data_IF_868702263487
#
_entry.id   IF_868702263487
#
_cell.length_a   1.000
_cell.length_b   1.000
_cell.length_c   1.000
_cell.angle_alpha   90.00
_cell.angle_beta   90.00
_cell.angle_gamma   90.00
#
_symmetry.space_group_name_H-M   'P 1'
#
loop_
_entity.id
_entity.type
_entity.pdbx_description
1 polymer ?
#
# COMPACT_ATOMS: atom_id res chain seq x y z
N UNK A 1 -24.04 -9.56 47.30
CA UNK A 1 -23.86 -9.16 45.88
C UNK A 1 -24.09 -10.51 44.63
N UNK A 2 -25.07 -10.47 43.83
CA UNK A 2 -24.70 -11.82 42.95
C UNK A 2 -24.25 -12.45 42.10
N UNK A 3 -23.80 -13.78 42.12
CA UNK A 3 -22.54 -14.12 41.29
C UNK A 3 -22.58 -13.33 40.16
N UNK A 4 -24.09 -13.25 39.37
CA UNK A 4 -23.79 -12.88 38.08
C UNK A 4 -23.31 -11.34 37.84
N UNK A 5 -23.37 -10.75 38.85
CA UNK A 5 -22.79 -9.22 38.94
C UNK A 5 -21.49 -9.21 39.05
N UNK A 6 -20.53 -10.25 39.66
CA UNK A 6 -19.04 -10.35 39.78
C UNK A 6 -18.64 -10.93 37.83
N UNK A 7 -19.71 -11.81 37.39
CA UNK A 7 -19.35 -12.29 36.57
C UNK A 7 -19.03 -11.13 35.05
N UNK A 8 -20.10 -10.31 35.06
CA UNK A 8 -20.30 -9.07 34.30
C UNK A 8 -19.63 -7.99 34.52
N UNK A 9 -18.93 -8.10 35.73
CA UNK A 9 -17.67 -6.98 36.44
C UNK A 9 -16.30 -7.53 35.84
N UNK A 10 -16.14 -9.15 35.80
CA UNK A 10 -15.11 -9.46 35.56
C UNK A 10 -14.76 -9.83 33.68
N UNK A 11 -15.74 -9.68 33.19
CA UNK A 11 -16.00 -9.77 31.85
C UNK A 11 -15.96 -8.49 31.12
N UNK A 12 -16.33 -7.08 31.89
CA UNK A 12 -16.04 -6.10 31.37
C UNK A 12 -14.68 -5.57 31.13
N UNK A 13 -14.27 -5.95 32.56
CA UNK A 13 -12.60 -5.83 33.08
C UNK A 13 -11.37 -6.58 32.54
N UNK A 14 -11.80 -7.86 31.52
CA UNK A 14 -11.15 -8.35 30.60
C UNK A 14 -11.48 -7.85 29.49
N UNK A 15 -12.70 -7.47 28.47
CA UNK A 15 -12.65 -6.65 27.50
C UNK A 15 -12.31 -5.58 26.96
N UNK A 16 -12.10 -4.77 28.42
CA UNK A 16 -11.23 -3.09 28.53
C UNK A 16 -9.55 -3.72 28.30
N UNK A 17 -9.40 -4.75 29.16
CA UNK A 17 -7.87 -5.27 28.84
C UNK A 17 -7.09 -5.73 27.85
N UNK A 18 -8.34 -6.50 26.98
CA UNK A 18 -7.60 -7.10 25.62
C UNK A 18 -8.34 -6.13 24.70
N UNK A 19 -8.86 -4.71 24.62
CA UNK A 19 -8.72 -3.77 24.34
C UNK A 19 -7.68 -3.21 24.05
N UNK A 20 -7.26 -2.84 25.64
CA UNK A 20 -5.88 -2.53 25.36
C UNK A 20 -4.94 -2.56 24.98
N UNK A 21 -4.86 -4.24 25.49
CA UNK A 21 -3.52 -4.83 24.70
C UNK A 21 -3.49 -4.92 23.39
N UNK A 22 -5.16 -4.96 22.30
CA UNK A 22 -4.98 -5.07 21.30
C UNK A 22 -4.23 -3.24 20.82
N UNK A 23 -4.60 -2.73 21.58
CA UNK A 23 -4.62 -0.87 21.10
C UNK A 23 -2.74 -0.91 21.17
N UNK A 24 -2.57 -1.22 22.04
CA UNK A 24 -0.63 -1.27 22.24
C UNK A 24 -0.12 -2.10 21.64
N UNK A 25 -0.51 -3.58 20.91
CA UNK A 25 -0.11 -4.43 19.90
C UNK A 25 -0.45 -4.06 18.71
N UNK A 26 -1.30 -3.34 18.34
CA UNK A 26 -1.79 -2.61 17.25
C UNK A 26 -0.56 -1.43 16.74
N UNK A 27 -0.22 -0.35 17.92
CA UNK A 27 0.85 0.79 17.95
C UNK A 27 1.88 0.84 17.63
N UNK A 28 2.71 -0.22 18.17
CA UNK A 28 4.36 -0.74 18.19
C UNK A 28 4.93 -1.18 16.90
N UNK A 29 4.17 -1.85 16.34
CA UNK A 29 4.55 -2.23 15.02
C UNK A 29 4.43 -2.25 13.12
N UNK A 30 3.34 -1.49 13.29
CA UNK A 30 3.20 -1.07 11.79
C UNK A 30 2.78 0.69 11.51
N UNK A 31 3.04 1.47 12.42
CA UNK A 31 2.87 3.04 12.31
C UNK A 31 3.92 4.18 12.27
N UNK A 32 3.94 4.92 11.49
CA UNK A 32 4.84 5.97 11.12
C UNK A 32 3.79 7.36 11.41
N UNK A 33 4.04 7.92 12.02
CA UNK A 33 3.41 9.20 12.49
C UNK A 33 3.53 10.58 11.48
N UNK A 34 2.78 10.37 10.89
CA UNK A 34 2.85 11.76 9.86
C UNK A 34 1.97 13.10 10.34
N UNK A 35 2.58 14.31 10.97
CA UNK A 35 2.00 15.46 10.94
C UNK A 35 1.48 16.41 9.77
N UNK A 36 0.33 16.27 9.33
CA UNK A 36 -0.08 16.80 8.43
C UNK A 36 -0.72 18.51 8.71
N UNK A 37 -1.44 18.88 8.12
CA UNK A 37 -2.13 19.81 8.06
C UNK A 37 -3.53 19.65 9.20
N UNK A 38 -3.98 18.89 9.22
CA UNK A 38 -5.06 18.07 9.26
C UNK A 38 -4.68 17.27 11.18
N UNK A 39 -3.99 17.46 11.59
CA UNK A 39 -3.54 16.57 12.95
C UNK A 39 -2.49 15.40 12.21
N UNK A 40 -2.04 14.48 13.61
CA UNK A 40 -1.00 13.27 13.60
C UNK A 40 -2.22 12.07 12.75
N UNK A 41 -1.54 11.13 11.67
CA UNK A 41 -2.22 10.16 10.85
C UNK A 41 -1.20 9.45 11.37
N UNK A 42 -2.20 7.76 11.26
CA UNK A 42 -1.47 6.95 11.23
C UNK A 42 -1.06 6.56 9.96
N UNK A 43 0.04 6.03 9.87
CA UNK A 43 0.89 5.36 8.65
C UNK A 43 1.08 3.69 8.46
N UNK A 44 -0.03 3.66 7.50
CA UNK A 44 0.16 1.82 7.97
C UNK A 44 1.22 1.13 6.77
N UNK A 45 2.05 0.71 7.34
CA UNK A 45 3.03 -0.58 6.26
C UNK A 45 2.15 -1.68 5.59
N UNK A 46 1.81 -1.66 4.68
CA UNK A 46 0.66 -2.57 4.90
C UNK A 46 1.47 -4.34 4.43
N UNK A 47 2.80 -4.18 4.23
CA UNK A 47 4.14 -5.01 4.57
C UNK A 47 4.15 -6.08 5.87
N UNK A 48 4.07 -4.81 6.83
CA UNK A 48 4.31 -5.29 8.02
C UNK A 48 2.95 -5.41 9.16
N UNK A 49 2.00 -4.83 8.65
CA UNK A 49 0.31 -4.79 8.89
C UNK A 49 -0.39 -6.57 9.34
N UNK A 50 -0.27 -6.80 10.43
CA UNK A 50 -0.84 -8.13 11.21
C UNK A 50 -2.25 -8.57 10.19
N UNK A 51 -2.81 -7.41 9.97
CA UNK A 51 -4.50 -7.32 9.82
C UNK A 51 -4.54 -7.99 7.90
N UNK A 52 -3.30 -7.70 7.15
CA UNK A 52 -3.46 -7.89 5.94
C UNK A 52 -2.06 -8.78 4.99
N UNK A 53 -1.77 -8.79 6.17
CA UNK A 53 -0.08 -9.80 5.94
C UNK A 53 -0.26 -10.93 5.22
N UNK A 54 -1.48 -11.74 6.18
CA UNK A 54 -1.52 -12.76 5.16
C UNK A 54 -2.27 -13.07 3.81
N UNK A 55 -3.13 -11.26 3.33
CA UNK A 55 -3.56 -11.62 1.99
C UNK A 55 -2.96 -11.38 1.16
N UNK A 56 -1.68 -10.40 1.56
CA UNK A 56 -0.51 -9.89 0.52
C UNK A 56 0.94 -10.78 0.31
N UNK A 57 1.20 -11.74 1.54
CA UNK A 57 1.89 -12.66 1.30
C UNK A 57 1.54 -13.96 1.07
N UNK A 58 -0.05 -14.07 0.41
CA UNK A 58 -0.28 -15.53 0.46
C UNK A 58 -0.36 -15.72 -1.55
N UNK A 59 0.38 -16.54 -1.92
CA UNK A 59 0.20 -16.62 -3.48
C UNK A 59 -0.78 -17.05 -4.05
N UNK A 60 -1.35 -17.73 -3.22
CA UNK A 60 -2.88 -18.70 -4.16
C UNK A 60 -4.17 -17.90 -2.94
N UNK A 61 -4.26 -16.75 -3.30
CA UNK A 61 -5.33 -15.91 -1.95
C UNK A 61 -7.20 -16.94 -2.58
N UNK A 62 -7.88 -16.72 -1.84
CA UNK A 62 -8.75 -17.42 -2.41
C UNK A 62 -10.18 -15.94 -2.62
N UNK A 63 -11.38 -16.17 -3.12
CA UNK A 63 -11.93 -15.06 -3.65
C UNK A 63 -12.51 -14.31 -2.25
N UNK A 64 -12.60 -15.37 -1.26
CA UNK A 64 -12.93 -14.65 0.06
C UNK A 64 -11.62 -14.22 1.00
N UNK A 65 -10.49 -14.24 0.77
CA UNK A 65 -9.47 -13.41 1.15
C UNK A 65 -9.22 -11.68 0.38
N UNK A 66 -9.40 -12.23 -0.70
CA UNK A 66 -9.29 -10.86 -1.65
C UNK A 66 -10.24 -10.05 -1.29
N UNK A 67 -11.65 -10.56 -1.11
CA UNK A 67 -12.88 -9.89 -0.89
C UNK A 67 -12.68 -9.27 0.91
N UNK A 68 -12.43 -9.80 1.55
CA UNK A 68 -12.05 -9.47 3.10
C UNK A 68 -11.17 -8.47 2.94
N UNK A 69 -10.00 -8.57 2.08
CA UNK A 69 -9.22 -7.59 1.90
C UNK A 69 -9.50 -6.27 1.40
N UNK A 70 -10.25 -6.45 0.47
CA UNK A 70 -11.26 -5.17 -0.22
C UNK A 70 -11.93 -4.38 0.94
N UNK A 71 -12.47 -5.25 1.59
CA UNK A 71 -13.51 -4.28 2.89
C UNK A 71 -12.27 -4.02 3.56
N UNK A 72 -11.15 -4.48 4.22
CA UNK A 72 -10.17 -4.37 5.26
C UNK A 72 -10.11 -2.49 4.61
N UNK A 73 -9.36 -2.39 3.05
CA UNK A 73 -8.78 -1.03 2.27
C UNK A 73 -10.34 -0.12 2.36
N UNK A 74 -11.41 -0.74 2.10
CA UNK A 74 -12.41 0.62 2.58
C UNK A 74 -13.20 1.18 3.95
N UNK A 75 -12.27 0.53 5.00
CA UNK A 75 -12.84 0.12 6.24
C UNK A 75 -11.41 1.85 6.60
N UNK A 76 -10.54 1.18 5.64
CA UNK A 76 -9.12 2.65 6.13
C UNK A 76 -8.87 3.77 5.00
N UNK A 77 -10.20 3.37 4.48
CA UNK A 77 -10.13 5.04 3.26
C UNK A 77 -9.01 6.09 3.33
N UNK A 78 -9.49 6.51 5.00
CA UNK A 78 -8.98 7.72 5.03
C UNK A 78 -7.34 7.28 6.00
N UNK A 79 -6.62 6.15 5.88
CA UNK A 79 -5.52 6.46 6.53
C UNK A 79 -4.73 6.06 5.07
N UNK A 80 -3.12 6.44 5.71
CA UNK A 80 -2.65 6.23 5.11
C UNK A 80 -1.42 5.48 5.09
N UNK A 81 -0.83 4.64 3.47
CA UNK A 81 -0.22 3.67 3.35
C UNK A 81 1.20 3.54 2.73
N UNK A 82 2.07 3.18 3.10
CA UNK A 82 3.43 3.44 2.50
C UNK A 82 3.51 2.39 1.39
N UNK A 83 3.79 2.55 -0.18
CA UNK A 83 4.04 2.39 -0.91
C UNK A 83 5.93 2.89 -1.46
N UNK A 84 6.29 2.13 -3.06
CA UNK A 84 7.17 2.69 -3.28
C UNK A 84 7.50 2.42 -4.86
N UNK A 85 8.43 3.65 -4.91
CA UNK A 85 9.02 4.29 -6.23
C UNK A 85 10.21 4.22 -6.74
N UNK A 86 10.80 3.50 -7.63
CA UNK A 86 12.27 3.62 -7.94
C UNK A 86 12.11 4.56 -9.75
N UNK A 87 12.86 5.52 -9.73
CA UNK A 87 13.16 6.48 -10.67
C UNK A 87 14.72 7.12 -10.73
N UNK A 88 14.71 7.40 -11.69
CA UNK A 88 16.22 8.01 -11.90
C UNK A 88 16.71 9.02 -10.78
N UNK A 89 17.61 8.51 -10.10
CA UNK A 89 18.51 9.94 -9.02
C UNK A 89 18.78 11.24 -9.64
N UNK A 90 18.58 11.02 -10.88
CA UNK A 90 18.90 12.93 -11.40
C UNK A 90 17.43 13.52 -11.42
N UNK A 91 16.68 13.06 -10.95
CA UNK A 91 15.00 13.31 -10.78
C UNK A 91 15.14 14.26 -9.44
N UNK A 92 14.76 15.65 -9.23
CA UNK A 92 15.10 16.31 -7.71
C UNK A 92 13.61 15.94 -7.23
N UNK A 93 13.03 14.41 -6.71
CA UNK A 93 12.08 13.85 -6.12
C UNK A 93 11.38 14.90 -5.35
N UNK A 94 12.83 15.44 -4.48
CA UNK A 94 12.32 15.75 -3.08
C UNK A 94 11.95 17.04 -2.94
N UNK A 95 12.24 17.43 -4.19
CA UNK A 95 11.93 19.05 -4.25
C UNK A 95 10.30 19.06 -5.11
N UNK A 96 10.39 18.57 -6.40
CA UNK A 96 9.77 18.94 -7.30
C UNK A 96 8.47 17.66 -7.48
N UNK A 97 8.70 16.44 -6.40
CA UNK A 97 7.62 15.39 -5.88
C UNK A 97 7.87 14.36 -7.27
N UNK A 98 6.65 13.48 -7.53
CA UNK A 98 6.68 12.61 -8.56
C UNK A 98 5.66 13.24 -9.53
N UNK A 99 5.56 13.33 -10.37
CA UNK A 99 4.71 13.96 -11.88
C UNK A 99 3.74 13.02 -11.99
N UNK A 100 3.14 12.44 -12.46
CA UNK A 100 2.55 11.69 -13.15
C UNK A 100 2.74 11.52 -15.08
N UNK A 101 2.97 10.36 -14.87
CA UNK A 101 3.02 9.87 -16.60
C UNK A 101 2.75 10.51 -17.65
N UNK A 102 3.31 11.34 -18.38
CA UNK A 102 2.74 12.29 -19.47
C UNK A 102 2.82 11.77 -21.00
N UNK A 103 3.11 10.63 -21.03
CA UNK A 103 3.56 10.14 -22.20
C UNK A 103 3.71 8.25 -22.26
N UNK A 104 3.13 8.27 -22.95
CA UNK A 104 3.19 6.58 -23.35
C UNK A 104 4.36 6.05 -23.75
N UNK A 105 5.16 5.38 -23.06
CA UNK A 105 6.50 5.23 -22.86
C UNK A 105 6.57 3.75 -24.52
N UNK A 106 6.89 4.07 -25.31
CA UNK A 106 6.98 3.22 -26.60
C UNK A 106 7.75 1.92 -26.41
N UNK A 107 8.36 1.33 -24.71
CA UNK A 107 8.97 0.54 -25.03
C UNK A 107 8.84 -0.24 -23.47
N UNK A 108 8.47 -1.49 -24.15
CA UNK A 108 8.36 -2.85 -22.85
C UNK A 108 6.96 -2.61 -21.52
N UNK A 109 6.98 -1.90 -21.35
CA UNK A 109 5.90 -1.53 -20.22
C UNK A 109 5.06 -0.73 -20.92
N UNK A 110 3.97 -1.28 -21.15
CA UNK A 110 2.58 -0.11 -21.44
C UNK A 110 2.16 0.28 -20.22
N UNK A 111 2.34 1.68 -20.18
CA UNK A 111 2.03 2.50 -18.43
C UNK A 111 0.63 3.17 -19.02
N UNK A 112 -0.03 3.14 -18.43
CA UNK A 112 -1.43 4.49 -18.80
C UNK A 112 -0.63 5.60 -18.46
N UNK A 113 -1.17 6.65 -19.19
CA UNK A 113 -0.93 8.13 -19.16
C UNK A 113 -1.60 8.75 -17.50
N UNK A 114 -1.21 9.53 -17.14
CA UNK A 114 -1.98 10.52 -16.27
C UNK A 114 -1.67 9.67 -14.86
N UNK A 115 -0.82 8.64 -14.38
CA UNK A 115 -0.54 8.43 -13.11
C UNK A 115 1.02 8.38 -12.94
N UNK A 116 0.64 8.03 -11.47
CA UNK A 116 2.13 7.79 -10.86
C UNK A 116 1.83 6.18 -10.48
N UNK A 117 3.24 5.35 -10.67
CA UNK A 117 2.65 3.70 -10.14
C UNK A 117 3.76 3.95 -8.96
N UNK A 118 2.92 3.19 -8.09
CA UNK A 118 3.55 2.62 -6.86
C UNK A 118 3.89 0.85 -6.67
N UNK A 119 4.86 0.58 -6.31
CA UNK A 119 4.78 -0.79 -5.65
C UNK A 119 4.56 -0.61 -4.25
N UNK A 120 4.58 -2.37 -3.87
CA UNK A 120 4.15 -2.71 -2.51
C UNK A 120 5.25 -3.35 -1.72
N UNK A 121 6.59 -3.62 -2.91
CA UNK A 121 8.13 -3.87 -2.65
C UNK A 121 9.32 -2.98 -3.19
N UNK A 122 10.04 -2.38 -2.22
CA UNK A 122 10.96 -1.39 -3.17
C UNK A 122 11.59 -2.06 -3.68
N UNK A 123 11.96 -3.65 -3.50
CA UNK A 123 13.25 -4.12 -5.12
C UNK A 123 12.06 -4.54 -6.26
N UNK A 124 11.08 -4.17 -5.93
CA UNK A 124 10.15 -4.47 -7.41
C UNK A 124 10.07 -2.98 -8.01
N UNK A 125 9.86 -2.02 -7.21
CA UNK A 125 9.68 -0.38 -7.07
C UNK A 125 11.55 0.08 -7.92
N UNK A 126 12.47 -0.52 -7.33
CA UNK A 126 13.61 -0.34 -7.73
C UNK A 126 13.65 -0.87 -9.64
N UNK A 127 13.29 -2.04 -9.55
CA UNK A 127 13.21 -3.05 -10.86
C UNK A 127 12.61 -2.20 -11.84
N UNK A 128 11.34 -1.77 -11.94
CA UNK A 128 10.59 -0.93 -12.22
C UNK A 128 11.43 0.40 -12.88
N UNK A 129 12.03 1.06 -11.92
CA UNK A 129 12.92 2.10 -12.21
C UNK A 129 14.02 1.64 -13.23
N UNK A 130 15.01 0.65 -13.23
CA UNK A 130 15.74 0.14 -13.97
C UNK A 130 15.55 -0.06 -15.79
N UNK A 131 13.68 -0.84 -15.31
CA UNK A 131 13.74 -0.91 -16.44
C UNK A 131 13.03 0.89 -17.36
N UNK A 132 12.66 1.93 -16.53
CA UNK A 132 12.65 2.80 -17.35
C UNK A 132 13.61 3.77 -17.69
N UNK A 133 14.62 4.01 -16.64
CA UNK A 133 16.02 4.57 -16.74
C UNK A 133 17.48 3.75 -16.90
N UNK A 134 17.53 2.66 -18.05
CA UNK A 134 18.04 1.67 -17.94
C UNK A 134 19.70 2.12 -17.80
N UNK A 135 20.15 3.51 -18.36
CA UNK A 135 20.97 4.08 -18.25
C UNK A 135 21.39 5.41 -16.56
N UNK A 136 20.61 5.31 -15.62
CA UNK A 136 20.80 6.10 -14.87
C UNK A 136 20.67 5.14 -13.36
N UNK A 137 21.34 5.54 -12.58
CA UNK A 137 21.20 5.41 -11.26
C UNK A 137 19.85 5.46 -10.40
N UNK A 138 19.54 4.69 -9.74
CA UNK A 138 18.13 4.15 -9.51
C UNK A 138 17.83 4.32 -8.21
N UNK A 139 17.29 5.70 -7.64
CA UNK A 139 16.75 5.83 -6.40
C UNK A 139 15.64 4.90 -6.22
N UNK A 140 14.72 4.66 -4.98
CA UNK A 140 13.59 3.92 -4.19
C UNK A 140 13.51 4.80 -3.33
N UNK A 141 11.99 5.31 -3.59
CA UNK A 141 11.52 5.99 -2.38
C UNK A 141 10.05 5.79 -1.94
N UNK A 142 9.84 5.92 -0.62
CA UNK A 142 8.78 5.25 0.11
C UNK A 142 7.93 6.36 -0.28
N UNK A 143 6.43 6.40 -0.30
CA UNK A 143 5.69 7.12 -0.71
C UNK A 143 4.13 6.84 -0.17
N UNK A 144 3.49 8.07 0.31
CA UNK A 144 3.06 8.09 1.53
C UNK A 144 1.75 8.74 1.12
N UNK A 145 0.64 7.62 0.86
CA UNK A 145 -0.59 8.22 0.19
C UNK A 145 -1.60 7.69 1.42
N UNK A 146 -2.82 8.21 1.06
CA UNK A 146 -4.15 7.77 1.20
C UNK A 146 -4.74 6.87 0.70
N UNK A 147 -5.26 5.34 1.22
CA UNK A 147 -5.40 4.65 0.70
C UNK A 147 -6.95 5.07 -0.25
N UNK A 148 -7.61 5.84 -0.35
CA UNK A 148 -8.56 6.39 -1.32
C UNK A 148 -8.00 6.75 -2.59
N UNK A 149 -6.64 7.35 -2.43
CA UNK A 149 -6.30 7.91 -4.04
C UNK A 149 -5.37 6.45 -4.24
N UNK A 150 -5.52 5.39 -3.88
CA UNK A 150 -5.40 4.39 -4.60
C UNK A 150 -6.13 3.95 -5.77
N UNK A 151 -5.72 3.50 -7.03
CA UNK A 151 -6.23 2.50 -8.04
C UNK A 151 -5.79 1.79 -8.34
N UNK A 152 -6.94 0.61 -8.83
CA UNK A 152 -5.82 -0.37 -9.30
C UNK A 152 -4.94 -0.34 -10.43
N UNK A 153 -3.79 -1.10 -10.36
CA UNK A 153 -2.64 -0.90 -11.60
C UNK A 153 -3.68 -1.98 -12.60
N UNK A 154 -4.39 -1.25 -13.37
CA UNK A 154 -4.49 -2.37 -14.63
C UNK A 154 -3.75 -2.70 -15.22
N UNK A 155 -2.83 -2.34 -15.90
CA UNK A 155 -1.24 -2.77 -16.74
C UNK A 155 -0.93 -4.31 -15.92
N UNK A 156 -0.41 -3.92 -14.46
CA UNK A 156 0.13 -5.20 -14.19
C UNK A 156 -1.34 -6.29 -14.14
N UNK A 157 -2.07 -6.13 -13.64
CA UNK A 157 -3.08 -7.13 -13.48
C UNK A 157 -3.69 -7.51 -14.82
N UNK A 158 -3.93 -6.98 -16.04
CA UNK A 158 -3.65 -7.42 -17.38
C UNK A 158 -2.85 -8.61 -17.78
N UNK A 159 -1.79 -8.17 -17.33
CA UNK A 159 -0.13 -8.92 -17.67
C UNK A 159 -0.29 -10.35 -16.45
N UNK A 160 -0.69 -10.21 -15.86
CA UNK A 160 -1.00 -11.15 -14.80
C UNK A 160 -2.03 -12.17 -15.36
N UNK A 161 -3.02 -12.27 -15.33
CA UNK A 161 -3.95 -12.47 -16.52
C UNK A 161 -3.70 -13.43 -17.23
N UNK A 162 -2.64 -12.85 -18.55
CA UNK A 162 -2.41 -12.88 -19.70
C UNK A 162 -0.89 -14.29 -19.47
N UNK A 163 -0.79 -14.21 -18.11
CA UNK A 163 0.84 -15.52 -17.63
C UNK A 163 0.04 -16.14 -16.98
N UNK A 164 -1.10 -15.92 -16.76
CA UNK A 164 -1.72 -17.41 -15.68
C UNK A 164 -3.03 -16.95 -15.56
N UNK A 165 -4.02 -17.75 -16.96
CA UNK A 165 -5.42 -17.97 -17.20
C UNK A 165 -5.43 -18.76 -16.06
N UNK A 166 -5.64 -19.46 -15.12
CA UNK A 166 -5.59 -20.54 -14.14
C UNK A 166 -6.76 -19.49 -12.95
N UNK A 167 -6.32 -18.24 -12.71
CA UNK A 167 -6.61 -17.46 -11.92
C UNK A 167 -7.71 -16.52 -12.21
N UNK A 168 -8.65 -16.22 -11.52
CA UNK A 168 -9.58 -15.62 -11.25
C UNK A 168 -9.38 -14.03 -10.92
N UNK A 169 -8.57 -13.32 -11.53
CA UNK A 169 -7.74 -12.14 -10.95
C UNK A 169 -8.95 -11.01 -11.46
N UNK A 170 -9.62 -10.42 -10.52
CA UNK A 170 -10.24 -9.11 -10.71
C UNK A 170 -9.75 -7.83 -11.21
N UNK A 171 -10.51 -6.57 -11.24
CA UNK A 171 -9.97 -5.54 -11.28
C UNK A 171 -9.94 -4.18 -9.98
N UNK A 172 -9.87 -5.02 -8.82
CA UNK A 172 -10.14 -4.16 -7.10
C UNK A 172 -8.50 -3.94 -7.19
N UNK A 173 -9.21 -2.82 -6.11
CA UNK A 173 -7.41 -2.31 -5.58
C UNK A 173 -6.68 -3.74 -5.17
N UNK A 174 -7.31 -4.49 -4.29
CA UNK A 174 -6.85 -5.89 -3.58
C UNK A 174 -6.25 -6.92 -4.71
N UNK A 175 -6.93 -6.87 -5.69
CA UNK A 175 -6.39 -7.36 -6.85
C UNK A 175 -4.66 -6.95 -6.98
N UNK A 176 -4.72 -5.64 -6.99
CA UNK A 176 -4.13 -5.45 -7.73
C UNK A 176 -2.82 -5.24 -6.52
N UNK A 177 -3.06 -4.88 -5.41
CA UNK A 177 -1.70 -5.03 -4.24
C UNK A 177 -1.38 -6.45 -4.13
N UNK A 178 -2.18 -7.42 -4.28
CA UNK A 178 -1.74 -8.60 -4.23
C UNK A 178 -1.30 -9.66 -5.52
N UNK A 179 -1.81 -9.30 -6.28
CA UNK A 179 -1.92 -10.17 -7.70
C UNK A 179 -0.19 -9.06 -8.49
N UNK A 180 -0.82 -7.97 -8.50
CA UNK A 180 -0.12 -6.76 -9.35
C UNK A 180 1.08 -6.37 -8.62
N UNK A 181 0.98 -6.87 -6.61
CA UNK A 181 2.08 -5.94 -6.55
C UNK A 181 2.41 -4.58 -6.29
N UNK A 182 1.21 -4.06 -6.33
CA UNK A 182 1.64 -2.48 -6.81
C UNK A 182 -0.19 -1.78 -6.90
N UNK A 183 0.19 -0.70 -7.31
CA UNK A 183 -0.82 0.21 -7.04
C UNK A 183 -0.65 1.30 -7.90
N UNK A 184 -2.22 2.44 -8.25
CA UNK A 184 -1.16 3.94 -8.95
C UNK A 184 -2.11 4.74 -8.45
N UNK A 185 -1.55 5.76 -8.59
CA UNK A 185 -2.13 7.67 -7.92
C UNK A 185 -2.58 7.96 -9.04
N UNK A 186 -3.74 8.57 -9.56
CA UNK A 186 -4.29 9.67 -10.66
C UNK A 186 -3.75 10.75 -10.37
N UNK A 187 -2.78 11.57 -9.50
CA UNK A 187 -2.37 12.58 -9.43
C UNK A 187 -0.84 12.48 -8.96
N UNK A 188 -0.24 13.98 -9.21
CA UNK A 188 1.02 14.52 -8.87
C UNK A 188 1.29 13.75 -7.37
N UNK A 189 1.94 13.43 -6.61
CA UNK A 189 3.14 13.06 -5.49
C UNK A 189 3.81 14.41 -5.35
N UNK A 190 3.21 14.90 -4.14
CA UNK A 190 4.12 15.89 -3.47
C UNK A 190 5.18 15.53 -2.79
N UNK A 191 5.96 16.29 -2.82
CA UNK A 191 7.60 16.36 -1.98
C UNK A 191 7.32 15.64 -0.17
N UNK A 192 6.34 16.42 0.61
CA UNK A 192 5.88 16.16 1.70
C UNK A 192 5.60 14.88 1.50
N UNK A 193 4.63 14.02 0.80
CA UNK A 193 4.50 12.67 1.20
C UNK A 193 5.50 11.48 0.50
N UNK A 194 6.92 11.93 0.35
CA UNK A 194 7.98 11.44 -0.08
C UNK A 194 9.16 11.34 1.32
N UNK A 195 9.67 10.03 1.14
CA UNK A 195 10.72 9.69 2.25
C UNK A 195 11.77 9.11 1.09
N UNK A 196 13.13 9.70 1.12
CA UNK A 196 14.11 8.75 0.90
C UNK A 196 14.46 7.74 1.80
N UNK A 197 14.82 6.59 1.45
CA UNK A 197 15.16 4.94 1.85
C UNK A 197 16.42 4.53 1.28
N UNK A 198 16.89 3.74 2.56
CA UNK A 198 18.27 3.11 1.79
C UNK A 198 18.23 1.89 1.26
N UNK A 199 17.43 1.73 0.19
CA UNK A 199 16.94 0.48 -0.52
C UNK A 199 17.89 0.97 -2.29
#
# INVERSE_FOLDING_TARGET
MSQKRILESILSEIEQKVSELNSHLVLEECSYTISDVDGNHNVINLRECPDVQNYIFNDEPSDKDINMFNRWLSLHRNDYVVLYHGTSANIPVMTEGLRKTSLKTKKSIQSETGYVYLSLWPDSARTFGEISYPYDDVKVYAVIVKVQDLCPDKDQLFNKRRWDDSKKIGDTLADSLVYGRGARVKRNIYPYEIRETDF
#
